data_IF_909103075098
#
_entry.id   IF_909103075098
#
_cell.length_a   1.000
_cell.length_b   1.000
_cell.length_c   1.000
_cell.angle_alpha   90.00
_cell.angle_beta   90.00
_cell.angle_gamma   90.00
#
_symmetry.space_group_name_H-M   'P 1'
#
loop_
_entity.id
_entity.type
_entity.pdbx_description
1 polymer ?
#
# COMPACT_ATOMS: atom_id res chain seq x y z
N UNK A 1 12.21 31.45 8.06
CA UNK A 1 12.60 31.05 6.85
C UNK A 1 13.91 29.58 7.01
N UNK A 2 13.15 28.79 7.29
CA UNK A 2 13.76 27.35 7.11
C UNK A 2 12.71 26.54 6.57
N UNK A 3 11.92 26.20 5.68
CA UNK A 3 12.69 25.37 4.71
C UNK A 3 13.57 24.06 4.68
N UNK A 4 12.75 23.07 5.38
CA UNK A 4 12.72 21.53 5.85
C UNK A 4 11.47 21.68 6.09
N UNK A 5 10.63 20.88 5.26
CA UNK A 5 9.67 19.63 5.79
C UNK A 5 8.88 19.47 4.33
N UNK A 6 9.08 19.54 3.37
CA UNK A 6 8.61 18.69 1.68
C UNK A 6 9.04 17.45 1.80
N UNK A 7 8.86 16.87 2.78
CA UNK A 7 8.96 14.92 2.27
C UNK A 7 7.68 14.78 0.95
N UNK A 8 8.22 14.70 -0.24
CA UNK A 8 8.08 13.75 -1.62
C UNK A 8 8.48 12.74 -0.57
N UNK A 9 7.85 11.79 -0.22
CA UNK A 9 8.28 10.58 0.14
C UNK A 9 7.12 9.07 -0.85
N UNK A 10 7.52 8.86 -1.44
CA UNK A 10 8.42 6.96 -1.89
C UNK A 10 8.19 6.63 -0.39
N UNK A 11 7.60 5.39 -0.58
CA UNK A 11 8.13 4.43 0.84
C UNK A 11 9.55 5.45 1.63
N UNK A 12 9.48 5.16 2.81
CA UNK A 12 10.48 5.91 4.01
C UNK A 12 11.55 5.03 4.01
N UNK A 13 11.76 3.88 3.47
CA UNK A 13 12.25 3.05 3.05
C UNK A 13 12.11 1.89 1.47
N UNK A 14 13.05 1.24 1.28
CA UNK A 14 12.96 0.59 0.37
C UNK A 14 12.25 -0.63 0.52
N UNK A 15 11.11 -0.99 -0.65
CA UNK A 15 10.30 -2.10 -0.32
C UNK A 15 11.18 -3.47 -1.06
N UNK A 16 10.79 -4.61 -0.90
CA UNK A 16 11.32 -5.69 -1.73
C UNK A 16 10.44 -6.89 -1.60
N UNK A 17 10.31 -7.65 -2.59
CA UNK A 17 9.73 -9.06 -2.66
C UNK A 17 10.25 -9.99 -3.01
N UNK A 18 9.94 -11.37 -2.44
CA UNK A 18 10.36 -12.63 -2.85
C UNK A 18 9.07 -13.26 -3.91
N UNK A 19 9.65 -13.05 -5.20
CA UNK A 19 8.81 -13.26 -6.42
C UNK A 19 8.27 -14.74 -6.53
N UNK A 20 6.62 -14.78 -6.82
CA UNK A 20 5.66 -15.99 -6.69
C UNK A 20 6.31 -16.57 -7.51
N UNK A 21 5.90 -18.02 -8.11
CA UNK A 21 6.23 -18.97 -8.77
C UNK A 21 7.49 -19.80 -8.45
N UNK A 22 8.61 -19.27 -7.57
CA UNK A 22 9.53 -20.01 -6.96
C UNK A 22 8.81 -20.66 -6.33
N UNK A 23 9.68 -21.95 -5.83
CA UNK A 23 9.37 -23.38 -5.06
C UNK A 23 9.17 -22.62 -3.31
N UNK A 24 8.79 -23.33 -2.54
CA UNK A 24 8.50 -22.68 -1.31
C UNK A 24 10.15 -22.91 -0.07
N UNK A 25 11.03 -23.57 -0.95
CA UNK A 25 12.12 -23.96 -0.77
C UNK A 25 12.83 -22.53 -0.78
N UNK A 26 12.90 -22.62 -2.33
CA UNK A 26 13.88 -21.05 -2.81
C UNK A 26 13.23 -20.19 -2.14
N UNK A 27 11.87 -20.09 -2.12
CA UNK A 27 11.56 -18.69 -1.69
C UNK A 27 11.92 -18.20 -0.32
N UNK A 28 12.05 -19.56 0.75
CA UNK A 28 12.24 -19.23 1.82
C UNK A 28 14.17 -18.97 1.59
N UNK A 29 14.84 -19.40 1.31
CA UNK A 29 16.41 -19.13 1.08
C UNK A 29 16.72 -17.94 0.49
N UNK A 30 15.94 -17.32 -0.60
CA UNK A 30 15.78 -16.07 -1.13
C UNK A 30 15.65 -14.93 0.14
N UNK A 31 14.48 -15.00 0.72
CA UNK A 31 14.00 -14.35 2.02
C UNK A 31 15.25 -14.16 2.99
N UNK A 32 15.39 -15.22 3.13
CA UNK A 32 16.57 -15.18 4.35
C UNK A 32 18.07 -14.98 3.92
N UNK A 33 18.33 -15.29 2.49
CA UNK A 33 19.72 -14.10 1.99
C UNK A 33 19.64 -12.93 1.92
N UNK A 34 18.27 -12.29 1.92
CA UNK A 34 18.31 -11.10 1.92
C UNK A 34 18.26 -9.90 3.30
N UNK A 35 17.69 -10.94 3.87
CA UNK A 35 17.61 -9.91 5.40
C UNK A 35 19.02 -10.39 5.89
N UNK A 36 19.95 -11.04 5.68
CA UNK A 36 21.41 -11.08 6.23
C UNK A 36 22.13 -10.04 5.72
N UNK A 37 21.86 -9.57 4.24
CA UNK A 37 22.70 -8.79 3.25
C UNK A 37 22.42 -7.11 3.24
N UNK A 38 21.05 -7.30 4.49
CA UNK A 38 20.63 -5.96 4.18
C UNK A 38 21.36 -4.81 5.34
N UNK A 39 21.63 -3.85 5.73
CA UNK A 39 22.16 -3.18 6.85
C UNK A 39 21.79 -3.00 8.00
N UNK A 40 22.34 -3.57 9.31
CA UNK A 40 21.14 -2.90 10.66
C UNK A 40 21.16 -4.47 11.62
N UNK A 41 20.33 -3.79 12.28
CA UNK A 41 19.47 -5.08 13.50
C UNK A 41 18.49 -5.83 12.47
N UNK A 42 18.64 -7.05 12.09
CA UNK A 42 17.70 -7.59 11.18
C UNK A 42 16.51 -8.01 12.29
N UNK A 43 14.75 -7.93 11.63
CA UNK A 43 13.86 -8.77 12.40
C UNK A 43 13.33 -9.74 11.26
N UNK A 44 13.05 -11.36 12.05
CA UNK A 44 12.20 -11.70 11.04
C UNK A 44 10.52 -11.62 11.90
N UNK A 45 9.83 -11.00 10.40
CA UNK A 45 8.09 -10.36 11.37
C UNK A 45 7.14 -11.58 10.72
N UNK A 46 6.25 -11.79 11.70
CA UNK A 46 5.31 -12.90 11.24
C UNK A 46 3.71 -12.30 11.40
N UNK A 47 2.44 -12.75 10.90
CA UNK A 47 1.31 -12.59 11.84
C UNK A 47 1.55 -12.81 13.51
N UNK A 48 1.51 -14.43 13.70
CA UNK A 48 1.32 -14.94 14.59
C UNK A 48 2.37 -16.04 14.83
N UNK A 49 2.51 -16.67 16.22
CA UNK A 49 4.00 -17.91 16.79
C UNK A 49 3.36 -19.06 15.51
N UNK A 50 2.17 -19.34 15.44
CA UNK A 50 1.83 -20.45 14.55
C UNK A 50 2.04 -20.68 13.40
N UNK A 51 2.33 -19.23 12.83
CA UNK A 51 2.88 -19.28 11.24
C UNK A 51 4.52 -19.38 11.26
N UNK A 52 5.09 -18.76 12.43
CA UNK A 52 6.72 -19.03 12.08
C UNK A 52 6.30 -20.85 12.26
N UNK A 53 5.98 -21.60 13.31
CA UNK A 53 6.08 -23.26 13.75
C UNK A 53 5.74 -23.72 12.36
N UNK A 54 4.56 -23.38 11.26
CA UNK A 54 4.38 -23.75 9.90
C UNK A 54 5.44 -24.22 9.08
N UNK A 55 7.04 -23.14 9.15
CA UNK A 55 7.90 -23.09 8.03
C UNK A 55 9.04 -23.62 8.85
N UNK A 56 9.49 -24.72 9.12
CA UNK A 56 10.52 -25.24 9.10
C UNK A 56 11.91 -24.51 8.90
N UNK A 57 11.68 -24.39 7.19
CA UNK A 57 13.51 -24.11 6.77
C UNK A 57 13.84 -22.91 6.61
N UNK A 58 12.55 -21.69 6.63
CA UNK A 58 12.42 -20.25 6.92
C UNK A 58 13.29 -20.19 8.43
N UNK A 59 12.58 -20.75 9.83
CA UNK A 59 12.94 -20.65 10.49
C UNK A 59 14.50 -21.12 10.91
N UNK A 60 14.89 -22.30 10.08
CA UNK A 60 16.52 -22.90 10.52
C UNK A 60 17.14 -21.75 9.75
N UNK A 61 16.93 -20.99 8.65
CA UNK A 61 17.54 -20.33 8.09
C UNK A 61 17.76 -18.52 8.45
N UNK A 62 17.22 -18.66 10.17
CA UNK A 62 17.28 -17.54 10.29
C UNK A 62 17.03 -17.55 11.77
N UNK A 63 17.53 -18.84 12.27
CA UNK A 63 17.63 -19.19 13.69
C UNK A 63 18.19 -18.14 14.42
N UNK A 64 19.44 -17.41 14.22
CA UNK A 64 20.13 -16.58 14.91
C UNK A 64 19.53 -15.01 14.61
N UNK A 65 17.94 -14.83 13.67
CA UNK A 65 17.59 -13.35 13.79
C UNK A 65 16.40 -13.17 15.03
N UNK A 66 16.50 -12.09 15.88
CA UNK A 66 15.55 -11.98 16.01
C UNK A 66 13.84 -12.21 15.78
N UNK A 67 13.11 -12.36 16.17
CA UNK A 67 11.72 -12.66 15.88
C UNK A 67 10.27 -11.93 16.44
N UNK A 68 9.64 -11.27 15.51
CA UNK A 68 8.50 -10.44 15.96
C UNK A 68 7.34 -10.86 15.85
N UNK A 69 6.27 -10.59 16.28
CA UNK A 69 4.54 -10.27 15.91
C UNK A 69 4.03 -9.45 15.58
N UNK A 70 2.63 -8.61 15.43
CA UNK A 70 1.91 -7.98 15.95
C UNK A 70 1.95 -7.68 17.52
N UNK A 71 1.58 -9.08 18.03
CA UNK A 71 1.54 -8.47 19.67
C UNK A 71 2.72 -8.09 20.36
N UNK A 72 3.81 -8.68 19.66
CA UNK A 72 5.15 -8.41 20.65
C UNK A 72 6.08 -8.07 20.03
N UNK A 73 6.13 -7.01 19.35
CA UNK A 73 7.70 -6.34 18.41
C UNK A 73 8.29 -5.77 19.29
N UNK A 74 7.73 -4.94 20.17
CA UNK A 74 8.69 -4.46 21.27
C UNK A 74 9.48 -5.08 22.29
N UNK A 75 8.70 -6.46 22.41
CA UNK A 75 9.08 -7.76 23.38
C UNK A 75 10.18 -8.50 23.15
N UNK A 76 10.56 -8.40 21.07
CA UNK A 76 11.57 -8.81 20.27
C UNK A 76 12.74 -8.13 21.03
N UNK A 77 13.43 -7.35 21.25
CA UNK A 77 14.39 -6.74 21.60
C UNK A 77 14.96 -5.75 20.30
N UNK A 78 14.18 -5.70 19.07
CA UNK A 78 14.58 -5.13 17.88
C UNK A 78 14.05 -3.72 18.24
N UNK A 79 15.00 -2.60 17.67
CA UNK A 79 14.87 -1.46 17.88
C UNK A 79 14.32 -0.88 16.23
N UNK A 80 15.57 -1.12 15.43
CA UNK A 80 16.02 0.20 14.13
C UNK A 80 16.49 -1.28 13.26
N UNK A 81 15.75 -1.40 12.12
CA UNK A 81 16.77 -2.65 10.84
C UNK A 81 15.73 -2.96 10.34
N UNK A 82 16.32 -4.02 8.98
CA UNK A 82 15.82 -4.49 8.46
C UNK A 82 14.80 -5.11 8.22
N UNK A 83 13.51 -5.45 8.11
CA UNK A 83 12.26 -6.28 8.22
C UNK A 83 12.27 -7.73 7.00
N UNK A 84 11.91 -8.45 7.19
CA UNK A 84 11.27 -9.70 6.44
C UNK A 84 10.27 -9.74 7.42
N UNK A 85 9.28 -9.16 6.21
CA UNK A 85 7.51 -9.71 6.71
C UNK A 85 7.23 -10.72 5.96
N UNK A 86 7.04 -12.29 6.99
CA UNK A 86 6.38 -13.56 6.63
C UNK A 86 5.35 -14.16 6.60
N UNK A 87 4.76 -13.93 5.14
CA UNK A 87 3.32 -13.72 5.12
C UNK A 87 2.19 -12.87 5.71
N UNK A 88 2.90 -11.67 5.67
CA UNK A 88 1.99 -10.20 6.44
C UNK A 88 0.50 -10.39 6.05
N UNK A 89 -0.05 -9.96 7.27
CA UNK A 89 -1.31 -9.58 7.28
C UNK A 89 -1.88 -7.61 6.90
N UNK A 90 -2.65 -7.60 6.16
CA UNK A 90 -2.64 -6.20 5.95
C UNK A 90 -2.47 -4.97 7.05
N UNK A 91 -3.04 -5.78 8.17
CA UNK A 91 -2.64 -4.86 9.78
C UNK A 91 -1.31 -4.98 9.57
N UNK A 92 -0.50 -6.02 9.50
CA UNK A 92 1.13 -6.09 9.35
C UNK A 92 1.41 -4.96 9.04
N UNK A 93 1.26 -5.07 7.51
CA UNK A 93 1.89 -4.10 6.88
C UNK A 93 1.56 -2.24 6.57
N UNK A 94 0.60 -2.14 7.19
CA UNK A 94 -0.18 -0.83 8.30
C UNK A 94 0.92 -0.41 9.06
N UNK A 95 1.17 -1.47 10.17
CA UNK A 95 2.07 -1.21 11.16
C UNK A 95 3.22 -1.09 11.21
N UNK A 96 4.13 -1.67 9.57
CA UNK A 96 5.39 -1.23 9.12
C UNK A 96 5.47 -0.07 8.69
N UNK A 97 4.36 0.54 8.03
CA UNK A 97 4.33 1.80 7.23
C UNK A 97 4.13 2.80 8.22
N UNK A 98 3.56 2.90 9.00
CA UNK A 98 2.49 4.10 10.00
C UNK A 98 3.33 4.03 11.15
N UNK A 99 2.79 3.06 11.98
CA UNK A 99 3.80 3.21 13.43
C UNK A 99 4.98 2.62 13.89
N UNK A 100 6.19 1.83 12.67
CA UNK A 100 7.34 1.39 12.38
C UNK A 100 8.12 2.08 11.37
N UNK A 101 7.59 3.06 10.86
CA UNK A 101 7.59 3.52 8.97
C UNK A 101 9.83 4.38 9.67
N UNK A 102 10.15 4.86 11.16
CA UNK A 102 11.37 4.99 11.09
C UNK A 102 11.73 4.28 11.95
N UNK A 103 11.84 3.07 11.95
CA UNK A 103 12.47 2.52 12.97
C UNK A 103 12.59 1.13 11.42
N UNK A 104 12.04 0.82 10.64
CA UNK A 104 12.17 -0.19 9.37
C UNK A 104 13.43 0.59 8.56
N UNK A 105 14.41 0.05 8.09
CA UNK A 105 15.29 0.53 6.95
C UNK A 105 15.23 0.32 5.73
N UNK A 106 14.98 -1.16 5.75
CA UNK A 106 14.26 -1.63 4.58
C UNK A 106 13.19 -2.65 4.87
N UNK A 107 12.26 -3.08 3.76
CA UNK A 107 10.99 -4.32 4.04
C UNK A 107 11.25 -5.62 2.92
N UNK A 108 11.48 -6.41 3.25
CA UNK A 108 11.36 -7.56 2.38
C UNK A 108 9.65 -8.24 2.91
N UNK A 109 8.44 -8.80 1.61
CA UNK A 109 7.59 -9.29 1.78
C UNK A 109 7.49 -10.72 1.32
N UNK A 110 7.41 -11.39 1.91
CA UNK A 110 7.53 -13.26 1.78
C UNK A 110 6.09 -13.46 1.77
N UNK A 111 5.41 -13.78 0.76
CA UNK A 111 4.04 -14.81 0.54
C UNK A 111 3.80 -15.90 -0.32
N UNK A 112 2.97 -16.61 0.22
CA UNK A 112 2.44 -18.04 -0.94
C UNK A 112 2.11 -17.50 -2.11
N UNK A 113 1.16 -16.60 -2.19
CA UNK A 113 0.02 -16.23 -3.05
C UNK A 113 0.47 -14.65 -3.83
N UNK A 114 -0.53 -14.95 -4.70
CA UNK A 114 -0.52 -13.24 -5.33
C UNK A 114 -1.88 -12.63 -4.73
N UNK A 115 -2.13 -12.14 -3.73
CA UNK A 115 -3.32 -11.55 -3.12
C UNK A 115 -3.63 -10.58 -3.52
N UNK A 116 -4.45 -9.86 -4.51
CA UNK A 116 -4.45 -8.85 -4.52
C UNK A 116 -4.24 -7.61 -4.70
N UNK A 117 -4.43 -7.42 -2.88
CA UNK A 117 -4.69 -5.89 -2.66
C UNK A 117 -2.81 -6.11 -1.88
N UNK A 118 -2.06 -7.00 -2.07
CA UNK A 118 -0.64 -7.50 -1.12
C UNK A 118 -0.36 -6.85 -3.01
N UNK A 119 -0.62 -7.21 -3.97
CA UNK A 119 0.40 -7.12 -5.24
C UNK A 119 -0.34 -5.75 -5.79
N UNK A 120 -1.34 -5.63 -5.40
CA UNK A 120 -1.25 -3.73 -5.14
C UNK A 120 -0.40 -2.90 -4.15
N UNK A 121 -0.65 -2.90 -3.06
CA UNK A 121 0.10 -2.71 -2.16
C UNK A 121 2.01 -2.78 -2.35
N UNK A 122 2.77 -3.92 -2.92
CA UNK A 122 3.51 -3.64 -3.70
C UNK A 122 3.85 -2.44 -4.77
N UNK A 123 2.96 -2.61 -5.76
CA UNK A 123 2.76 -2.30 -6.92
C UNK A 123 3.15 -0.90 -6.59
N UNK A 124 1.93 -0.51 -5.50
CA UNK A 124 2.48 1.50 -5.20
C UNK A 124 3.61 1.71 -3.89
N UNK A 125 4.18 0.60 -4.19
CA UNK A 125 5.75 0.55 -3.01
C UNK A 125 6.80 0.73 -3.86
N UNK A 126 6.73 0.33 -5.22
CA UNK A 126 7.59 -0.01 -6.21
C UNK A 126 8.54 -1.19 -5.93
N UNK A 127 8.04 -2.26 -5.38
CA UNK A 127 8.47 -3.10 -4.92
C UNK A 127 9.66 -3.88 -5.61
N UNK A 128 10.54 -4.24 -5.18
CA UNK A 128 12.02 -4.95 -5.99
C UNK A 128 12.09 -5.98 -5.74
N UNK A 129 12.17 -6.79 -6.83
CA UNK A 129 12.47 -8.70 -6.61
C UNK A 129 14.12 -8.53 -6.21
N UNK A 130 14.20 -9.64 -4.95
CA UNK A 130 15.11 -9.71 -4.69
C UNK A 130 16.16 -10.92 -5.09
N UNK A 131 15.34 -11.80 -6.67
CA UNK A 131 15.97 -11.72 -7.74
C UNK A 131 16.37 -11.50 -8.77
N UNK A 132 16.15 -10.03 -9.52
CA UNK A 132 16.45 -9.70 -10.16
C UNK A 132 16.34 -7.99 -10.22
N UNK A 133 15.88 -7.56 -9.37
CA UNK A 133 15.54 -6.13 -9.10
C UNK A 133 14.44 -5.60 -9.86
N UNK A 134 14.11 -6.19 -10.22
CA UNK A 134 12.75 -5.77 -10.86
C UNK A 134 11.43 -5.23 -10.29
N UNK A 135 10.37 -4.07 -11.04
CA UNK A 135 9.99 -3.41 -10.27
C UNK A 135 8.49 -4.38 -10.21
N UNK A 136 8.02 -4.66 -8.99
CA UNK A 136 6.61 -5.47 -9.08
C UNK A 136 5.68 -4.66 -9.86
N UNK A 137 4.69 -5.28 -10.83
CA UNK A 137 3.84 -4.39 -11.49
C UNK A 137 4.00 -3.41 -12.59
N UNK A 138 5.54 -3.07 -13.05
CA UNK A 138 6.29 -2.72 -13.70
C UNK A 138 5.66 -2.21 -15.17
N UNK A 139 4.24 -2.80 -15.40
CA UNK A 139 3.60 -2.52 -16.89
C UNK A 139 2.11 -2.01 -16.19
N UNK A 140 1.78 -1.55 -14.97
CA UNK A 140 0.32 -1.02 -14.99
C UNK A 140 0.14 0.14 -14.71
N UNK A 141 -1.14 0.57 -16.11
CA UNK A 141 -1.02 1.56 -16.20
C UNK A 141 -1.04 2.96 -15.03
N UNK A 142 -0.65 3.84 -15.29
CA UNK A 142 -0.13 5.31 -13.96
C UNK A 142 -1.81 5.36 -14.16
N UNK A 143 -2.10 5.94 -13.32
CA UNK A 143 -3.05 6.92 -13.17
C UNK A 143 -2.38 8.46 -13.64
N UNK A 144 -3.57 9.30 -13.61
CA UNK A 144 -3.33 10.68 -13.92
C UNK A 144 -2.74 11.10 -13.38
N UNK A 145 -1.92 11.83 -12.91
CA UNK A 145 -1.35 12.30 -11.73
C UNK A 145 -2.08 13.50 -10.58
N UNK A 146 -3.47 14.20 -11.61
CA UNK A 146 -4.74 14.77 -10.82
C UNK A 146 -5.62 13.67 -10.33
N UNK A 147 -5.93 12.62 -10.85
CA UNK A 147 -6.71 11.45 -9.93
C UNK A 147 -5.71 10.80 -9.00
N UNK A 148 -4.42 10.58 -9.21
CA UNK A 148 -3.90 9.85 -7.94
C UNK A 148 -4.15 11.17 -6.70
N UNK A 149 -3.72 12.23 -6.69
CA UNK A 149 -4.22 13.17 -5.82
C UNK A 149 -5.46 13.29 -4.87
N UNK A 150 -6.13 13.37 -5.78
CA UNK A 150 -7.72 13.17 -5.63
C UNK A 150 -8.05 11.83 -4.57
N UNK A 151 -7.74 10.99 -4.78
CA UNK A 151 -7.97 9.69 -4.78
C UNK A 151 -6.81 9.48 -3.29
N UNK A 152 -5.56 10.08 -3.05
CA UNK A 152 -5.35 10.11 -1.97
C UNK A 152 -5.87 11.41 -0.79
N UNK A 153 -6.15 12.02 -1.34
CA UNK A 153 -7.33 12.95 -0.12
C UNK A 153 -8.21 12.37 -0.31
N UNK A 154 -8.91 11.57 -1.07
CA UNK A 154 -10.43 10.58 -0.64
C UNK A 154 -10.13 9.67 0.59
N UNK A 155 -8.83 8.69 0.37
CA UNK A 155 -8.25 8.24 1.51
C UNK A 155 -7.84 8.45 2.42
N UNK A 156 -7.48 9.65 2.90
CA UNK A 156 -8.13 10.41 4.13
C UNK A 156 -8.51 10.89 4.92
N UNK A 157 -10.04 11.24 4.03
CA UNK A 157 -10.98 11.37 4.59
C UNK A 157 -11.85 10.77 4.89
N UNK A 158 -11.73 8.87 4.23
CA UNK A 158 -13.03 7.51 4.23
C UNK A 158 -12.56 7.17 5.38
N UNK A 159 -13.34 6.87 6.16
CA UNK A 159 -13.36 5.51 7.44
C UNK A 159 -12.98 4.42 6.65
N UNK A 160 -11.99 3.98 6.59
CA UNK A 160 -11.23 2.62 6.16
C UNK A 160 -12.39 1.25 6.83
N UNK A 161 -12.35 1.67 8.70
CA UNK A 161 -13.48 0.48 9.13
C UNK A 161 -14.63 0.22 8.54
N UNK A 162 -15.64 1.28 7.96
CA UNK A 162 -16.86 1.34 7.80
C UNK A 162 -16.60 0.38 5.90
N UNK A 163 -15.95 0.38 5.00
CA UNK A 163 -15.87 -0.37 3.83
C UNK A 163 -16.46 0.53 2.69
N UNK A 164 -16.45 1.87 3.25
CA UNK A 164 -17.30 2.97 2.32
C UNK A 164 -18.85 2.83 2.30
N UNK A 165 -19.26 1.94 3.11
CA UNK A 165 -20.82 1.65 3.65
C UNK A 165 -21.12 3.50 3.76
N UNK A 166 -20.46 3.87 4.39
CA UNK A 166 -20.97 5.00 5.37
C UNK A 166 -21.69 6.21 4.35
N UNK A 167 -22.90 6.97 5.01
CA UNK A 167 -23.03 7.73 4.09
C UNK A 167 -22.12 8.84 3.83
N UNK A 168 -21.31 9.56 4.35
CA UNK A 168 -20.44 10.22 4.25
C UNK A 168 -19.27 9.62 3.54
N UNK A 169 -18.58 8.60 3.68
CA UNK A 169 -17.83 7.87 2.93
C UNK A 169 -17.81 7.61 1.28
N UNK A 170 -19.47 7.09 1.08
CA UNK A 170 -20.27 7.02 -0.09
C UNK A 170 -20.23 8.41 -0.61
N UNK A 171 -20.51 9.32 -0.30
CA UNK A 171 -20.68 10.76 -0.40
C UNK A 171 -19.44 11.16 -1.09
N UNK A 172 -18.28 11.27 -0.13
CA UNK A 172 -17.03 11.85 -0.43
C UNK A 172 -16.38 10.86 -1.53
N UNK A 173 -17.01 9.46 -1.57
CA UNK A 173 -16.07 8.86 -3.02
C UNK A 173 -17.05 9.16 -4.07
N UNK A 174 -18.10 9.09 -4.42
CA UNK A 174 -18.59 9.70 -5.28
C UNK A 174 -18.58 11.30 -5.60
N UNK A 175 -18.77 12.24 -5.22
CA UNK A 175 -18.48 13.67 -5.08
C UNK A 175 -17.10 13.27 -5.75
N UNK A 176 -15.85 13.03 -5.16
CA UNK A 176 -14.87 12.78 -5.96
C UNK A 176 -14.15 12.70 -7.30
N UNK A 177 -15.30 11.18 -7.35
CA UNK A 177 -15.11 10.61 -9.03
C UNK A 177 -16.14 11.63 -10.05
N UNK A 178 -16.95 12.01 -9.60
CA UNK A 178 -18.43 13.32 -10.43
C UNK A 178 -17.21 14.44 -10.35
N UNK A 179 -16.66 15.29 -9.64
CA UNK A 179 -15.86 16.21 -9.79
C UNK A 179 -14.33 15.36 -10.85
N UNK A 180 -13.79 14.66 -10.98
CA UNK A 180 -12.90 14.29 -11.89
C UNK A 180 -13.58 14.50 -12.95
N UNK A 181 -14.46 13.59 -13.44
CA UNK A 181 -15.61 13.29 -14.66
C UNK A 181 -16.22 14.57 -15.09
N UNK A 182 -16.24 15.65 -14.01
CA UNK A 182 -16.83 16.78 -14.78
C UNK A 182 -15.81 17.64 -15.57
N UNK A 183 -14.79 17.61 -14.88
CA UNK A 183 -13.31 18.70 -14.97
C UNK A 183 -12.63 17.75 -16.55
N UNK A 184 -12.81 16.56 -17.02
CA UNK A 184 -12.81 16.22 -17.75
C UNK A 184 -11.73 15.10 -17.71
N UNK A 185 -11.46 14.81 -16.50
CA UNK A 185 -10.60 13.67 -16.27
C UNK A 185 -11.24 12.28 -16.64
N UNK A 186 -10.62 11.54 -17.33
CA UNK A 186 -10.46 9.89 -17.39
C UNK A 186 -9.77 9.12 -16.54
N UNK A 187 -10.50 8.10 -16.06
CA UNK A 187 -9.53 6.97 -15.54
C UNK A 187 -10.24 5.53 -15.82
N UNK A 188 -8.98 4.86 -16.39
CA UNK A 188 -9.40 3.45 -16.47
C UNK A 188 -10.27 2.71 -14.64
N UNK A 189 -10.93 2.04 -14.93
CA UNK A 189 -11.47 2.03 -13.61
C UNK A 189 -11.15 0.34 -13.10
N UNK A 190 -10.34 -0.34 -13.53
CA UNK A 190 -9.71 -1.66 -13.02
C UNK A 190 -7.93 -0.57 -12.51
N UNK A 191 -7.75 0.31 -13.26
CA UNK A 191 -6.63 1.23 -12.73
C UNK A 191 -6.38 1.95 -11.25
N UNK A 192 -7.75 2.25 -11.70
CA UNK A 192 -8.19 3.18 -10.25
C UNK A 192 -8.24 2.33 -9.23
N UNK A 193 -9.06 1.38 -9.05
CA UNK A 193 -8.72 -0.60 -8.34
C UNK A 193 -7.79 -0.52 -7.59
N UNK A 194 -7.01 -0.98 -8.79
CA UNK A 194 -5.67 -1.25 -8.30
C UNK A 194 -4.40 -0.77 -8.01
N UNK A 195 -5.12 0.54 -8.31
CA UNK A 195 -4.15 2.01 -7.45
C UNK A 195 -5.12 1.89 -5.81
N UNK A 196 -6.17 1.75 -5.80
CA UNK A 196 -6.77 1.87 -4.44
C UNK A 196 -6.23 0.64 -3.31
N UNK A 197 -6.43 -0.74 -3.94
CA UNK A 197 -5.79 -1.41 -3.06
C UNK A 197 -4.56 -1.40 -3.23
N UNK A 198 -3.82 -1.09 -3.63
CA UNK A 198 -2.37 -0.29 -3.72
C UNK A 198 -1.83 0.82 -2.28
N UNK A 199 -3.09 1.73 -1.93
CA UNK A 199 -3.38 2.83 -1.16
C UNK A 199 -3.73 2.18 -0.11
N UNK A 200 -4.02 1.24 0.12
CA UNK A 200 -4.50 0.86 1.39
C UNK A 200 -5.72 0.34 1.50
N UNK A 201 -7.06 0.98 0.48
CA UNK A 201 -8.47 0.12 0.31
C UNK A 201 -8.78 -1.68 0.50
N UNK A 202 -9.35 -1.66 1.04
CA UNK A 202 -10.03 -3.35 1.41
C UNK A 202 -10.71 -3.68 0.26
N UNK A 203 -10.19 -4.67 0.06
CA UNK A 203 -11.38 -5.64 -1.24
C UNK A 203 -12.73 -5.18 -1.16
N UNK A 204 -13.25 -5.17 -0.29
CA UNK A 204 -14.98 -4.64 -0.38
C UNK A 204 -14.72 -2.92 -0.37
N UNK A 205 -13.95 -2.10 -0.31
CA UNK A 205 -13.86 -0.53 -0.35
C UNK A 205 -13.78 -0.48 -1.67
N UNK A 206 -13.14 -1.40 -2.83
CA UNK A 206 -12.41 -1.73 -3.87
C UNK A 206 -13.61 -2.21 -5.06
N UNK A 207 -14.47 -3.06 -4.30
CA UNK A 207 -15.76 -3.32 -5.02
C UNK A 207 -16.63 -2.06 -5.02
N UNK A 208 -16.99 -1.52 -4.23
CA UNK A 208 -17.85 -0.21 -4.33
C UNK A 208 -16.86 1.17 -5.07
N UNK A 209 -15.60 0.99 -4.81
CA UNK A 209 -15.56 2.40 -5.61
C UNK A 209 -15.08 1.84 -6.60
N UNK A 210 -15.18 0.87 -7.78
CA UNK A 210 -15.70 0.36 -9.08
C UNK A 210 -16.99 0.67 -9.26
N UNK A 211 -17.99 -0.12 -8.25
CA UNK A 211 -19.30 0.82 -8.91
C UNK A 211 -19.85 1.94 -8.93
N UNK A 212 -19.12 2.87 -7.86
CA UNK A 212 -18.93 4.54 -8.15
C UNK A 212 -18.72 4.85 -9.39
N UNK A 213 -17.73 4.25 -9.45
CA UNK A 213 -16.42 4.43 -10.97
C UNK A 213 -16.93 4.78 -11.96
N UNK A 214 -17.68 3.13 -12.49
CA UNK A 214 -18.56 2.68 -13.28
C UNK A 214 -19.35 3.60 -13.46
N UNK A 215 -20.58 3.52 -12.33
CA UNK A 215 -21.82 4.18 -12.54
C UNK A 215 -21.64 6.50 -12.69
N UNK A 216 -20.40 7.04 -12.79
CA UNK A 216 -20.23 8.07 -13.08
C UNK A 216 -19.93 8.11 -14.26
N UNK A 217 -18.68 7.12 -14.93
CA UNK A 217 -18.90 7.18 -16.01
C UNK A 217 -20.02 7.01 -17.29
N UNK A 218 -21.21 6.12 -16.67
CA UNK A 218 -22.35 6.25 -17.19
C UNK A 218 -23.21 7.35 -16.96
N UNK A 219 -22.77 8.30 -16.30
CA UNK A 219 -23.55 9.46 -16.00
C UNK A 219 -24.66 9.11 -15.39
N UNK A 220 -24.70 8.00 -14.38
CA UNK A 220 -25.42 8.06 -13.17
C UNK A 220 -25.77 8.76 -12.28
N UNK A 221 -26.74 9.00 -12.08
CA UNK A 221 -27.41 10.36 -10.89
C UNK A 221 -27.40 9.36 -9.80
N UNK A 222 -25.94 9.69 -8.50
CA UNK A 222 -26.00 9.21 -7.34
C UNK A 222 -27.02 9.98 -6.24
N UNK A 223 -28.01 9.49 -5.34
CA UNK A 223 -28.19 10.32 -4.43
C UNK A 223 -27.79 11.00 -3.40
N UNK A 224 -27.04 11.97 -3.17
CA UNK A 224 -26.06 12.15 -1.72
C UNK A 224 -27.40 12.51 -1.26
N UNK A 225 -26.93 11.81 0.15
CA UNK A 225 -27.93 12.86 1.45
C UNK A 225 -27.48 13.55 2.15
N UNK A 226 -26.22 13.48 2.18
CA UNK A 226 -25.15 14.55 2.25
C UNK A 226 -25.02 15.60 1.83
N UNK A 227 -25.19 17.26 2.05
CA UNK A 227 -24.77 17.93 1.07
C UNK A 227 -23.28 17.95 0.63
N UNK A 228 -22.51 18.76 -0.35
CA UNK A 228 -21.22 18.71 -0.93
C UNK A 228 -20.42 19.43 0.25
N UNK A 229 -19.80 18.24 -0.34
CA UNK A 229 -17.61 18.72 0.80
C UNK A 229 -16.99 19.30 0.21
N UNK A 230 -16.54 19.21 -1.37
CA UNK A 230 -15.66 19.37 -1.91
C UNK A 230 -15.16 20.86 -1.94
N UNK A 231 -14.99 22.36 -1.99
CA UNK A 231 -13.80 23.13 -2.07
C UNK A 231 -14.77 23.42 -4.16
N UNK A 232 -15.42 24.63 -3.97
CA UNK A 232 -15.63 24.50 -5.60
C UNK A 232 -14.29 24.63 -6.72
N UNK A 233 -13.08 25.00 -5.92
CA UNK A 233 -11.62 25.18 -6.45
C UNK A 233 -11.09 23.79 -6.30
N UNK A 234 -11.58 22.99 -5.82
CA UNK A 234 -11.08 21.33 -5.50
C UNK A 234 -10.01 21.16 -6.62
N UNK A 235 -10.39 21.41 -7.78
CA UNK A 235 -9.71 20.64 -8.52
C UNK A 235 -8.32 21.43 -9.04
N UNK A 236 -8.33 22.73 -9.19
CA UNK A 236 -7.04 23.32 -9.26
C UNK A 236 -6.24 23.30 -8.49
N UNK A 237 -6.56 22.66 -6.66
CA UNK A 237 -5.97 22.50 -5.84
C UNK A 237 -5.08 21.51 -6.40
N UNK A 238 -5.85 19.96 -6.83
CA UNK A 238 -5.35 18.61 -6.98
C UNK A 238 -4.05 18.84 -8.25
N UNK A 239 -4.63 20.02 -9.26
CA UNK A 239 -3.27 20.15 -10.15
C UNK A 239 -2.40 20.50 -9.79
N UNK A 240 -2.42 21.77 -9.02
CA UNK A 240 -1.23 22.54 -8.35
C UNK A 240 -0.13 21.85 -7.38
N UNK A 241 -1.10 20.55 -6.54
CA UNK A 241 -0.51 19.31 -5.94
C UNK A 241 0.38 18.21 -6.61
N UNK A 242 -0.79 17.80 -8.07
CA UNK A 242 0.13 17.01 -8.90
C UNK A 242 1.38 17.60 -10.04
N UNK A 243 1.44 19.36 -10.05
CA UNK A 243 2.34 19.42 -10.52
C UNK A 243 3.70 19.78 -9.94
N UNK A 244 3.32 19.81 -8.51
CA UNK A 244 4.78 19.71 -7.24
C UNK A 244 5.12 18.40 -7.11
N UNK A 245 4.71 17.43 -7.56
CA UNK A 245 4.70 16.00 -7.59
C UNK A 245 5.49 15.14 -8.96
N UNK A 246 5.37 16.01 -10.31
CA UNK A 246 5.87 15.66 -11.22
C UNK A 246 7.28 16.43 -11.91
N UNK A 247 8.04 16.85 -11.03
CA UNK A 247 9.13 17.83 -11.37
C UNK A 247 9.87 16.99 -10.59
N UNK A 248 10.39 15.69 -10.92
CA UNK A 248 11.46 15.13 -9.75
C UNK A 248 11.83 13.47 -10.97
#
# INVERSE_FOLDING_TARGET
MTSDDLRDEASPYPVFYVPWGLTPEEMARRAAAWIRQEPGTPLVFFPTKQNYDANQLLNRLTADIPRGTERNIWGSGWQRGPVLAAWPTKRMLQMLTDELATSVTALCVLEWGEPAWQCGWLTARRARSVVDGSIHGGSAMQLDPVVEVAMRDLSARVNHGNGLVGIHDKRDAVETLQVLHRAGYRFDVETLCTWALANGFSGREVERLREYAEGVQQGKRFQLRAGRVLRPDIIEIWKRDAAQGGDA
#
